data_IF_457994650033
#
_entry.id   IF_457994650033
#
_cell.length_a   1.000
_cell.length_b   1.000
_cell.length_c   1.000
_cell.angle_alpha   90.00
_cell.angle_beta   90.00
_cell.angle_gamma   90.00
#
_symmetry.space_group_name_H-M   'P 1'
#
loop_
_entity.id
_entity.type
_entity.pdbx_description
1 polymer ?
#
# COMPACT_ATOMS: atom_id res chain seq x y z
N UNK A 1 17.36 -14.99 4.12
CA UNK A 1 16.71 -13.09 4.32
C UNK A 1 15.85 -12.94 2.83
N UNK A 2 15.22 -12.89 2.87
CA UNK A 2 14.07 -12.42 1.38
C UNK A 2 14.16 -11.28 1.46
N UNK A 3 15.16 -10.75 0.41
CA UNK A 3 15.06 -9.00 -0.26
C UNK A 3 13.82 -8.50 -0.26
N UNK A 4 13.04 -8.28 0.26
CA UNK A 4 11.81 -7.98 -0.12
C UNK A 4 12.14 -6.79 -1.37
N UNK A 5 12.15 -7.31 -2.30
CA UNK A 5 12.88 -6.29 -3.67
C UNK A 5 12.32 -5.52 -4.25
N UNK A 6 12.94 -4.62 -4.26
CA UNK A 6 12.67 -3.25 -5.04
C UNK A 6 12.83 -3.41 -6.35
N UNK A 7 12.64 -4.72 -6.83
CA UNK A 7 12.28 -5.46 -8.05
C UNK A 7 10.90 -5.41 -8.18
N UNK A 8 10.24 -4.95 -7.66
CA UNK A 8 8.39 -5.40 -7.79
C UNK A 8 7.86 -3.31 -7.89
N UNK A 9 9.04 -2.60 -8.09
CA UNK A 9 8.65 -0.74 -7.34
C UNK A 9 7.58 -0.52 -9.53
N UNK A 10 8.01 -1.19 -10.33
CA UNK A 10 6.92 -0.78 -11.31
C UNK A 10 5.84 -1.47 -11.17
N UNK A 11 5.43 -2.84 -10.83
CA UNK A 11 4.49 -3.96 -10.92
C UNK A 11 3.49 -3.50 -9.19
N UNK A 12 4.11 -3.04 -8.60
CA UNK A 12 3.00 -3.17 -7.06
C UNK A 12 2.66 -1.60 -7.31
N UNK A 13 3.07 -0.42 -8.46
CA UNK A 13 2.42 1.13 -8.53
C UNK A 13 0.90 0.27 -9.72
N UNK A 14 0.93 -0.38 -10.63
CA UNK A 14 0.10 -0.74 -11.39
C UNK A 14 -1.00 -0.73 -10.78
N UNK A 15 -0.80 -1.81 -9.34
CA UNK A 15 -2.27 -2.26 -8.67
C UNK A 15 -2.40 -0.98 -7.74
N UNK A 16 -2.23 0.40 -7.61
CA UNK A 16 -2.33 1.25 -6.66
C UNK A 16 -3.90 2.15 -7.12
N UNK A 17 -5.12 1.76 -6.37
CA UNK A 17 -6.19 2.97 -7.16
C UNK A 17 -5.70 4.37 -6.71
N UNK A 18 -6.79 4.88 -7.35
CA UNK A 18 -7.12 6.23 -7.35
C UNK A 18 -6.86 6.98 -5.58
N UNK A 19 -6.89 6.33 -4.90
CA UNK A 19 -7.26 6.87 -3.59
C UNK A 19 -5.46 6.43 -3.31
N UNK A 20 -4.74 5.07 -3.41
CA UNK A 20 -3.33 4.60 -2.92
C UNK A 20 -2.68 6.39 -3.20
N UNK A 21 -3.30 6.64 -4.36
CA UNK A 21 -2.00 7.66 -5.67
C UNK A 21 -2.66 9.29 -4.83
N UNK A 22 -3.84 9.35 -4.50
CA UNK A 22 -4.22 10.31 -3.71
C UNK A 22 -3.30 10.47 -2.48
N UNK A 23 -3.26 9.39 -1.65
CA UNK A 23 -2.49 9.08 -0.17
C UNK A 23 -1.12 9.18 -0.68
N UNK A 24 -0.56 8.66 -1.52
CA UNK A 24 0.89 9.25 -1.95
C UNK A 24 1.28 10.08 -2.22
N UNK A 25 -0.12 11.06 -2.96
CA UNK A 25 0.26 12.99 -3.11
C UNK A 25 0.59 13.78 -1.85
N UNK A 26 -0.65 13.43 -0.79
CA UNK A 26 -0.80 14.15 -0.25
C UNK A 26 0.78 14.01 0.97
N UNK A 27 0.77 12.75 1.17
CA UNK A 27 2.36 12.66 1.63
C UNK A 27 3.56 13.28 1.07
N UNK A 28 3.67 13.44 -0.22
CA UNK A 28 4.93 14.12 -0.70
C UNK A 28 4.71 15.54 -0.64
N UNK A 29 3.28 16.04 -0.68
CA UNK A 29 2.91 17.13 -0.17
C UNK A 29 3.41 17.96 1.28
N UNK A 30 3.32 17.03 2.00
CA UNK A 30 3.79 17.04 3.39
C UNK A 30 5.35 17.33 3.51
N UNK A 31 6.18 16.81 2.84
CA UNK A 31 7.32 16.66 2.48
C UNK A 31 8.17 14.96 2.98
N UNK A 32 6.93 14.35 2.84
CA UNK A 32 7.29 12.88 3.19
C UNK A 32 8.27 12.28 1.50
N UNK A 33 9.61 11.31 2.42
CA UNK A 33 10.33 10.86 1.31
C UNK A 33 9.12 10.34 0.33
N UNK A 34 9.80 9.94 -1.35
CA UNK A 34 8.56 8.67 -1.87
C UNK A 34 9.23 7.84 -1.93
N UNK A 35 10.04 6.77 -1.13
CA UNK A 35 10.38 5.71 -0.58
C UNK A 35 9.29 5.22 0.39
N UNK A 36 9.46 6.60 1.49
CA UNK A 36 8.82 6.44 2.38
C UNK A 36 7.57 6.39 2.24
N UNK A 37 6.82 7.17 1.31
CA UNK A 37 5.42 7.50 0.99
C UNK A 37 5.37 5.92 0.43
N UNK A 38 5.52 5.11 -0.41
CA UNK A 38 5.04 3.97 -0.98
C UNK A 38 5.40 3.04 0.34
N UNK A 39 6.15 2.80 0.78
CA UNK A 39 6.42 1.88 1.99
C UNK A 39 4.22 1.60 2.71
N UNK A 40 4.73 2.92 2.91
CA UNK A 40 3.66 3.32 3.84
C UNK A 40 2.26 3.02 3.05
N UNK A 41 1.66 3.80 2.19
CA UNK A 41 0.58 3.50 1.12
C UNK A 41 0.43 1.26 0.73
N UNK A 42 1.46 0.95 0.41
CA UNK A 42 1.33 -0.36 0.25
C UNK A 42 1.47 -1.43 1.47
N UNK A 43 1.94 -0.84 3.04
CA UNK A 43 1.50 -1.53 4.04
C UNK A 43 0.17 -1.16 4.40
N UNK A 44 -0.35 -0.04 4.29
CA UNK A 44 -1.73 0.06 4.34
C UNK A 44 -2.58 -0.88 3.74
N UNK A 45 -2.15 -0.37 2.59
CA UNK A 45 -2.80 -2.10 1.35
C UNK A 45 -3.10 -3.39 1.80
N UNK A 46 -1.59 -3.88 2.32
CA UNK A 46 -2.25 -5.43 3.00
C UNK A 46 -2.80 -5.00 4.24
N UNK A 47 -2.80 -4.43 5.04
CA UNK A 47 -3.54 -3.73 6.45
C UNK A 47 -5.31 -3.90 5.44
N UNK A 48 -5.31 -3.14 4.90
CA UNK A 48 -6.60 -3.16 4.36
C UNK A 48 -7.36 -4.81 3.52
N UNK A 49 -6.25 -5.39 2.87
CA UNK A 49 -6.81 -6.65 2.75
C UNK A 49 -7.21 -7.68 3.41
N UNK A 50 -6.12 -8.03 4.41
CA UNK A 50 -6.12 -8.87 5.60
C UNK A 50 -7.35 -8.67 6.80
N UNK A 51 -7.96 -7.37 6.36
CA UNK A 51 -9.01 -6.72 7.01
C UNK A 51 -10.65 -6.98 6.28
N UNK A 52 -10.95 -7.42 5.60
CA UNK A 52 -11.94 -7.86 4.66
C UNK A 52 -12.39 -8.85 4.95
N UNK A 53 -14.46 -9.24 5.11
CA UNK A 53 -15.14 -8.49 6.32
C UNK A 53 -14.75 -9.72 7.20
N UNK A 54 -15.48 -9.51 8.23
CA UNK A 54 -15.40 -10.20 9.29
C UNK A 54 -16.48 -12.00 8.56
N UNK A 55 -15.74 -12.81 8.87
CA UNK A 55 -16.40 -14.34 9.00
C UNK A 55 -17.38 -14.77 9.41
N UNK A 56 -18.78 -14.48 9.13
CA UNK A 56 -20.12 -14.66 9.07
C UNK A 56 -19.75 -16.20 9.10
N UNK A 57 -19.19 -16.65 9.89
CA UNK A 57 -19.53 -18.32 10.59
C UNK A 57 -20.93 -18.29 10.80
N UNK A 58 -21.68 -18.70 9.91
CA UNK A 58 -22.72 -18.98 10.29
C UNK A 58 -22.79 -20.68 10.36
N UNK A 59 -23.06 -20.77 11.77
CA UNK A 59 -23.39 -21.70 12.33
C UNK A 59 -24.43 -21.57 13.47
#
# INVERSE_FOLDING_TARGET
MTRIGTDDFPAGLDHWTDRDWEDYRARIEHGEGGVSAIDTVQRGRQCRVLSGPPQESAR
#
